data_IF_358806074327
#
_entry.id   IF_358806074327
#
_cell.length_a   1.000
_cell.length_b   1.000
_cell.length_c   1.000
_cell.angle_alpha   90.00
_cell.angle_beta   90.00
_cell.angle_gamma   90.00
#
_symmetry.space_group_name_H-M   'P 1'
#
loop_
_entity.id
_entity.type
_entity.pdbx_description
1 polymer ?
#
# COMPACT_ATOMS: atom_id res chain seq x y z
N UNK A 1 9.82 -37.54 -53.54
CA UNK A 1 8.95 -36.85 -51.91
C UNK A 1 8.89 -35.96 -52.57
N UNK A 2 7.24 -35.36 -52.57
CA UNK A 2 7.19 -34.14 -51.98
C UNK A 2 6.50 -33.72 -50.70
N UNK A 3 7.22 -32.51 -49.99
CA UNK A 3 6.32 -31.97 -48.58
C UNK A 3 5.98 -30.93 -49.08
N UNK A 4 5.49 -29.91 -49.23
CA UNK A 4 5.20 -28.40 -49.49
C UNK A 4 5.36 -27.53 -48.68
N UNK A 5 5.29 -25.87 -48.97
CA UNK A 5 5.79 -25.34 -48.43
C UNK A 5 4.51 -24.23 -48.00
N UNK A 6 3.96 -23.57 -47.27
CA UNK A 6 3.00 -22.64 -47.03
C UNK A 6 1.20 -22.76 -46.45
N UNK A 7 1.05 -22.24 -45.55
CA UNK A 7 0.29 -21.59 -45.28
C UNK A 7 0.19 -20.85 -43.87
N UNK A 8 0.27 -19.75 -44.16
CA UNK A 8 0.25 -18.69 -42.99
C UNK A 8 -1.25 -17.99 -42.86
N UNK A 9 -1.28 -18.29 -41.68
CA UNK A 9 -3.16 -17.57 -41.46
C UNK A 9 -2.67 -17.27 -40.44
N UNK A 10 -2.97 -15.53 -40.52
CA UNK A 10 -2.81 -14.73 -39.59
C UNK A 10 -4.03 -14.61 -39.47
N UNK A 11 -4.16 -15.17 -37.22
CA UNK A 11 -5.20 -14.53 -36.76
C UNK A 11 -4.63 -13.74 -35.56
N UNK A 12 -5.22 -12.60 -35.57
CA UNK A 12 -5.13 -11.43 -34.47
C UNK A 12 -6.27 -11.32 -33.48
N UNK A 13 -5.61 -12.24 -32.35
CA UNK A 13 -6.99 -12.17 -31.12
C UNK A 13 -6.54 -11.23 -30.38
N UNK A 14 -7.03 -9.91 -30.91
CA UNK A 14 -7.21 -8.93 -29.66
C UNK A 14 -7.67 -9.08 -29.48
N UNK A 15 -7.31 -9.72 -27.71
CA UNK A 15 -8.05 -9.64 -26.47
C UNK A 15 -7.65 -8.65 -25.47
N UNK A 16 -8.31 -7.29 -25.54
CA UNK A 16 -8.52 -6.61 -24.65
C UNK A 16 -8.46 -6.32 -23.28
N UNK A 17 -7.40 -6.40 -22.66
CA UNK A 17 -7.41 -7.07 -21.18
C UNK A 17 -9.28 -6.41 -20.57
N UNK A 18 -9.42 -7.49 -19.62
CA UNK A 18 -10.83 -6.99 -19.05
C UNK A 18 -10.54 -5.73 -18.27
N UNK A 19 -11.62 -4.64 -18.27
CA UNK A 19 -11.21 -3.48 -17.62
C UNK A 19 -11.89 -3.70 -16.18
N UNK A 20 -11.45 -3.98 -14.87
CA UNK A 20 -11.20 -3.64 -13.81
C UNK A 20 -11.57 -2.68 -13.83
N UNK A 21 -12.55 -2.27 -13.79
CA UNK A 21 -13.21 -1.47 -12.53
C UNK A 21 -13.68 -1.67 -11.22
N UNK A 22 -12.64 -1.22 -10.24
CA UNK A 22 -12.46 -1.24 -9.04
C UNK A 22 -12.94 -0.33 -8.79
N UNK A 23 -14.02 0.55 -8.52
CA UNK A 23 -15.11 1.41 -7.38
C UNK A 23 -14.16 0.73 -5.94
N UNK A 24 -13.49 1.83 -5.70
CA UNK A 24 -13.93 2.19 -3.90
C UNK A 24 -14.87 2.85 -3.80
N UNK A 25 -16.10 2.76 -2.87
CA UNK A 25 -16.43 3.86 -2.36
C UNK A 25 -16.27 3.49 -1.00
N UNK A 26 -15.78 5.07 -0.35
CA UNK A 26 -16.01 5.56 0.64
C UNK A 26 -16.20 6.76 1.14
N UNK A 27 -17.90 6.43 1.79
CA UNK A 27 -18.72 7.26 1.45
C UNK A 27 -19.87 7.12 0.76
N UNK A 28 -20.76 6.42 1.20
CA UNK A 28 -22.60 6.63 0.33
C UNK A 28 -22.78 8.08 -0.43
N UNK A 29 -22.75 8.03 -1.47
CA UNK A 29 -23.97 8.14 -2.71
C UNK A 29 -23.53 7.83 -3.80
N UNK A 30 -24.08 7.49 -4.59
CA UNK A 30 -24.36 6.96 -5.48
C UNK A 30 -24.62 8.14 -6.80
N UNK A 31 -23.92 8.57 -7.21
CA UNK A 31 -24.11 9.71 -8.11
C UNK A 31 -24.35 8.75 -9.78
N UNK A 32 -25.69 8.47 -9.55
CA UNK A 32 -26.48 8.01 -10.97
C UNK A 32 -26.53 9.12 -12.17
N UNK A 33 -25.76 9.46 -12.89
CA UNK A 33 -26.16 9.98 -14.14
C UNK A 33 -26.98 9.66 -15.30
N UNK A 34 -28.04 9.75 -15.16
CA UNK A 34 -29.78 9.81 -15.37
C UNK A 34 -30.12 11.58 -16.18
N UNK A 35 -30.36 11.26 -17.50
CA UNK A 35 -30.57 12.71 -18.67
C UNK A 35 -32.08 12.78 -17.70
N UNK A 36 -32.11 14.60 -17.87
CA UNK A 36 -33.61 15.23 -17.26
C UNK A 36 -34.91 14.81 -18.16
N UNK A 37 -35.99 15.29 -17.57
CA UNK A 37 -36.76 16.07 -18.42
C UNK A 37 -37.57 16.80 -17.41
N UNK A 38 -37.50 18.67 -17.94
CA UNK A 38 -38.69 19.10 -18.01
C UNK A 38 -39.63 19.83 -17.13
N UNK A 39 -39.75 21.10 -16.45
CA UNK A 39 -40.65 22.07 -16.00
C UNK A 39 -41.51 21.92 -15.18
N UNK A 40 -41.81 23.03 -14.69
CA UNK A 40 -42.86 24.22 -14.36
C UNK A 40 -43.03 24.63 -13.16
N UNK A 41 -43.20 25.75 -12.76
CA UNK A 41 -43.98 26.51 -11.78
C UNK A 41 -43.85 26.46 -10.26
N UNK A 42 -44.28 27.22 -9.68
CA UNK A 42 -43.99 28.67 -9.25
C UNK A 42 -44.26 29.17 -7.70
N UNK A 43 -43.45 30.51 -7.19
CA UNK A 43 -43.80 31.20 -6.33
C UNK A 43 -43.15 31.65 -5.26
N UNK A 44 -42.47 32.93 -5.05
CA UNK A 44 -41.81 32.85 -4.07
C UNK A 44 -42.36 33.63 -2.72
N UNK A 45 -42.56 34.28 -1.56
CA UNK A 45 -41.10 34.99 -1.70
C UNK A 45 -40.89 35.35 -0.33
N UNK A 46 -39.12 36.30 -0.25
CA UNK A 46 -38.80 36.89 0.62
C UNK A 46 -38.56 36.24 1.82
N UNK A 47 -37.24 36.16 2.75
CA UNK A 47 -36.67 36.21 4.08
C UNK A 47 -35.28 36.23 4.15
N UNK A 48 -34.94 37.19 5.04
CA UNK A 48 -33.45 37.46 5.48
C UNK A 48 -31.67 37.18 5.13
N UNK A 49 -31.42 37.94 4.92
CA UNK A 49 -29.78 37.30 5.19
C UNK A 49 -29.19 36.78 6.59
N UNK A 50 -29.56 35.66 7.03
CA UNK A 50 -28.73 35.07 8.18
C UNK A 50 -27.79 34.23 7.75
N UNK A 51 -26.65 35.11 8.22
CA UNK A 51 -24.79 34.91 8.99
C UNK A 51 -24.71 33.04 8.27
N UNK A 52 -24.22 33.38 7.63
CA UNK A 52 -22.38 32.34 7.25
C UNK A 52 -22.25 31.74 8.99
N UNK A 53 -23.17 30.58 8.96
CA UNK A 53 -22.49 29.49 10.44
C UNK A 53 -21.25 28.93 9.72
N UNK A 54 -20.42 29.67 10.27
CA UNK A 54 -19.16 29.14 10.57
C UNK A 54 -19.56 28.12 12.16
N UNK A 55 -19.67 26.55 11.35
CA UNK A 55 -19.73 25.56 11.64
C UNK A 55 -18.08 25.45 12.71
N UNK A 56 -17.86 25.47 13.43
CA UNK A 56 -16.90 24.84 14.85
C UNK A 56 -16.81 23.60 14.04
N UNK A 57 -15.83 23.03 13.01
CA UNK A 57 -15.44 21.57 13.11
C UNK A 57 -15.60 21.52 14.48
N UNK A 58 -16.37 20.23 14.99
CA UNK A 58 -16.12 19.58 16.31
C UNK A 58 -14.73 19.13 16.53
N UNK A 59 -14.35 19.03 17.27
CA UNK A 59 -12.77 18.74 18.03
C UNK A 59 -12.77 17.20 17.87
N UNK A 60 -13.98 15.93 18.02
CA UNK A 60 -13.94 14.93 18.24
C UNK A 60 -13.77 13.99 16.35
N UNK A 61 -13.94 14.85 15.57
CA UNK A 61 -13.47 14.31 14.51
C UNK A 61 -11.93 15.09 13.76
N UNK A 62 -12.06 15.94 14.54
CA UNK A 62 -9.83 16.26 14.73
C UNK A 62 -9.49 15.31 15.39
N UNK A 63 -9.82 14.91 16.48
CA UNK A 63 -8.96 13.41 17.49
C UNK A 63 -9.40 12.45 17.07
N UNK A 64 -10.30 12.08 16.28
CA UNK A 64 -10.43 10.90 15.65
C UNK A 64 -9.59 10.37 13.87
N UNK A 65 -9.48 12.03 13.69
CA UNK A 65 -8.52 12.07 12.48
C UNK A 65 -7.03 11.75 12.82
N UNK A 66 -6.25 12.75 13.86
CA UNK A 66 -5.19 12.88 14.40
C UNK A 66 -4.83 11.50 14.83
N UNK A 67 -5.67 10.24 15.13
CA UNK A 67 -5.69 9.11 15.93
C UNK A 67 -5.17 7.87 14.27
N UNK A 68 -6.31 8.07 13.50
CA UNK A 68 -5.99 7.52 12.37
C UNK A 68 -4.73 7.65 11.39
N UNK A 69 -4.23 9.05 11.49
CA UNK A 69 -3.15 9.15 11.22
C UNK A 69 -1.74 9.29 12.00
N UNK A 70 -2.16 8.83 13.26
CA UNK A 70 -1.03 8.03 13.61
C UNK A 70 -0.88 6.83 13.95
N UNK A 71 -2.08 5.76 13.40
CA UNK A 71 -1.64 4.29 13.21
C UNK A 71 -1.15 4.43 11.67
N UNK A 72 -1.98 4.61 10.87
CA UNK A 72 -1.43 5.17 9.30
C UNK A 72 0.30 5.56 9.47
N UNK A 73 0.51 5.95 10.15
CA UNK A 73 1.84 6.56 10.15
C UNK A 73 3.02 5.26 10.77
N UNK A 74 2.11 4.90 11.99
CA UNK A 74 3.19 3.36 12.39
C UNK A 74 3.10 2.55 11.46
N UNK A 75 2.33 1.97 11.24
CA UNK A 75 1.91 1.12 9.93
C UNK A 75 2.79 1.39 8.72
N UNK A 76 2.71 2.39 8.26
CA UNK A 76 3.48 3.03 6.87
C UNK A 76 5.06 2.84 7.12
N UNK A 77 5.71 3.26 8.22
CA UNK A 77 6.99 3.08 8.75
C UNK A 77 7.64 1.28 8.65
N UNK A 78 6.92 0.51 10.00
CA UNK A 78 7.08 -0.40 9.29
C UNK A 78 7.06 -1.17 7.87
N UNK A 79 5.77 -1.14 7.27
CA UNK A 79 5.78 -1.13 5.95
C UNK A 79 7.50 -1.21 5.17
N UNK A 80 7.54 0.40 5.34
CA UNK A 80 9.08 0.65 4.34
C UNK A 80 9.93 -0.22 5.14
N UNK A 81 10.05 -0.08 6.36
CA UNK A 81 11.52 -1.13 7.46
C UNK A 81 11.31 -1.93 6.79
N UNK A 82 10.24 -3.30 6.22
CA UNK A 82 10.21 -4.55 6.00
C UNK A 82 10.94 -4.59 4.97
N UNK A 83 9.97 -3.87 3.53
CA UNK A 83 10.56 -3.57 2.54
C UNK A 83 12.09 -3.20 2.13
N UNK A 84 12.78 -2.31 3.11
CA UNK A 84 13.97 -2.32 3.12
C UNK A 84 14.82 -3.21 3.40
N UNK A 85 14.31 -3.90 4.63
CA UNK A 85 14.71 -5.41 4.65
C UNK A 85 14.90 -6.11 3.50
N UNK A 86 13.73 -6.62 3.01
CA UNK A 86 13.56 -7.66 1.90
C UNK A 86 14.63 -6.70 0.70
N UNK A 87 14.73 -5.63 0.82
CA UNK A 87 15.89 -5.09 -0.53
C UNK A 87 17.05 -5.71 -0.01
N UNK A 88 17.55 -5.05 0.92
CA UNK A 88 19.24 -5.80 1.27
C UNK A 88 19.41 -7.17 1.55
N UNK A 89 18.66 -7.99 1.73
CA UNK A 89 18.26 -9.32 1.27
C UNK A 89 18.35 -9.76 0.17
N UNK A 90 17.96 -8.82 -1.21
CA UNK A 90 17.19 -9.50 -2.32
C UNK A 90 18.61 -8.92 -3.08
N UNK A 91 18.60 -7.98 -3.38
CA UNK A 91 19.33 -6.81 -4.15
C UNK A 91 20.56 -6.55 -3.62
N UNK A 92 21.94 -6.51 -4.77
CA UNK A 92 23.13 -6.03 -4.65
C UNK A 92 23.00 -4.60 -3.71
N UNK A 93 23.75 -4.24 -2.97
CA UNK A 93 23.87 -2.94 -2.11
C UNK A 93 24.07 -1.55 -3.28
N UNK A 94 24.71 -1.81 -4.02
CA UNK A 94 24.92 -1.09 -5.06
C UNK A 94 23.51 -0.34 -5.52
N UNK A 95 22.40 -1.45 -5.65
CA UNK A 95 21.25 -0.66 -6.44
C UNK A 95 20.07 -0.41 -5.49
N UNK A 96 20.67 -0.21 -3.80
CA UNK A 96 19.90 0.14 -3.09
C UNK A 96 20.47 1.57 -2.70
N UNK A 97 20.55 2.57 -3.41
CA UNK A 97 20.74 3.85 -3.58
C UNK A 97 19.44 5.02 -3.53
N UNK A 98 19.39 5.78 -2.52
CA UNK A 98 18.38 6.61 -1.93
C UNK A 98 17.07 6.67 -3.53
N UNK A 99 17.95 7.31 -4.95
CA UNK A 99 17.63 7.83 -5.69
C UNK A 99 16.50 6.91 -6.89
N UNK A 100 17.61 5.82 -6.82
CA UNK A 100 17.06 4.40 -7.24
C UNK A 100 16.77 3.29 -6.87
N UNK A 101 16.33 2.93 -5.71
CA UNK A 101 15.93 1.96 -4.88
C UNK A 101 14.41 1.71 -5.20
N UNK A 102 14.39 0.83 -5.52
CA UNK A 102 12.67 -0.07 -6.10
C UNK A 102 12.20 1.01 -5.15
N UNK A 103 10.66 1.43 -5.02
CA UNK A 103 9.98 2.55 -4.33
C UNK A 103 8.79 1.30 -3.24
N UNK A 104 8.96 -0.15 -4.05
CA UNK A 104 8.16 -1.14 -3.45
C UNK A 104 8.30 -2.49 -3.68
N UNK A 105 8.06 -3.72 -3.26
CA UNK A 105 7.92 -4.97 -3.33
C UNK A 105 8.06 -5.18 -5.37
N UNK A 106 6.72 -4.47 -5.46
CA UNK A 106 7.29 -4.90 -6.81
C UNK A 106 7.39 -4.28 -8.21
N UNK A 107 8.25 -3.13 -7.84
CA UNK A 107 9.68 -2.37 -8.77
C UNK A 107 10.87 -3.34 -8.43
N UNK A 108 11.16 -3.59 -7.56
CA UNK A 108 12.15 -4.78 -7.07
C UNK A 108 11.46 -6.22 -8.03
N UNK A 109 10.55 -6.49 -8.09
CA UNK A 109 10.23 -8.03 -8.96
C UNK A 109 10.62 -7.41 -10.36
N UNK A 110 10.03 -6.08 -10.91
CA UNK A 110 9.88 -6.01 -12.21
C UNK A 110 11.93 -5.47 -12.30
N UNK A 111 12.47 -5.13 -11.63
CA UNK A 111 13.41 -5.04 -11.79
C UNK A 111 14.81 -6.40 -12.11
N UNK A 112 14.24 -7.02 -11.58
CA UNK A 112 14.88 -8.74 -11.11
C UNK A 112 14.44 -9.21 -12.32
N UNK A 113 13.05 -9.00 -13.17
CA UNK A 113 12.70 -9.51 -14.22
C UNK A 113 12.99 -8.97 -15.74
N UNK A 114 13.46 -7.63 -15.50
CA UNK A 114 14.12 -6.88 -16.34
C UNK A 114 15.34 -7.07 -17.05
N UNK A 115 16.04 -7.14 -15.59
CA UNK A 115 17.88 -7.88 -15.88
C UNK A 115 17.72 -9.73 -16.05
N UNK A 116 17.19 -9.93 -16.14
CA UNK A 116 17.00 -11.39 -16.07
C UNK A 116 16.66 -11.97 -17.65
N UNK A 117 15.84 -10.95 -18.32
CA UNK A 117 15.00 -10.49 -19.56
C UNK A 117 16.42 -10.24 -20.92
N UNK A 118 17.51 -9.50 -19.97
CA UNK A 118 19.05 -8.98 -20.64
C UNK A 118 20.04 -9.72 -20.72
N UNK A 119 20.13 -10.56 -19.99
CA UNK A 119 21.10 -11.52 -19.81
C UNK A 119 22.13 -11.11 -18.55
N UNK A 120 21.56 -10.34 -17.66
CA UNK A 120 22.65 -9.08 -17.16
C UNK A 120 22.13 -9.85 -15.93
N UNK A 121 21.45 -11.20 -15.12
CA UNK A 121 21.27 -11.62 -14.18
C UNK A 121 22.09 -11.36 -13.23
N UNK A 122 23.65 -11.56 -13.29
CA UNK A 122 24.96 -12.08 -12.58
C UNK A 122 24.77 -10.46 -11.93
N UNK A 123 24.74 -9.09 -12.52
CA UNK A 123 24.81 -8.03 -11.84
C UNK A 123 24.01 -8.16 -10.74
N UNK A 124 22.80 -8.44 -10.43
CA UNK A 124 21.74 -8.63 -9.61
C UNK A 124 22.09 -9.80 -8.38
N UNK A 125 23.69 -10.51 -8.91
CA UNK A 125 23.61 -11.43 -7.86
C UNK A 125 23.17 -12.57 -7.46
N UNK A 126 22.10 -13.32 -8.07
CA UNK A 126 20.88 -13.82 -8.26
C UNK A 126 20.35 -14.00 -7.34
N UNK A 127 19.61 -11.99 -7.69
CA UNK A 127 18.75 -11.83 -6.63
C UNK A 127 17.33 -12.13 -7.01
N UNK A 128 17.07 -13.26 -8.32
CA UNK A 128 15.82 -14.20 -8.71
C UNK A 128 15.59 -14.90 -7.40
N UNK A 129 16.76 -15.94 -7.22
CA UNK A 129 16.70 -17.10 -6.47
C UNK A 129 16.65 -16.50 -5.10
N UNK A 130 17.50 -15.59 -4.28
CA UNK A 130 17.21 -14.93 -3.00
C UNK A 130 15.68 -14.33 -2.97
N UNK A 131 15.23 -13.32 -3.87
CA UNK A 131 13.58 -13.51 -3.56
C UNK A 131 12.72 -14.64 -3.87
N UNK A 132 13.55 -15.80 -4.56
CA UNK A 132 12.28 -17.18 -4.50
C UNK A 132 12.71 -17.62 -3.24
N UNK A 133 13.77 -17.90 -2.51
CA UNK A 133 13.71 -18.73 -0.92
C UNK A 133 13.32 -17.33 -0.11
N UNK A 134 13.40 -16.36 0.04
CA UNK A 134 12.78 -15.64 0.77
C UNK A 134 11.46 -15.48 0.78
N UNK A 135 10.61 -15.71 -0.76
CA UNK A 135 9.18 -15.86 -1.16
C UNK A 135 8.59 -16.86 -0.07
N UNK A 136 9.39 -18.30 -0.19
CA UNK A 136 9.42 -19.31 0.27
C UNK A 136 9.24 -19.72 2.12
N UNK A 137 10.58 -19.07 2.38
CA UNK A 137 10.40 -19.21 3.66
C UNK A 137 9.51 -18.28 4.41
N UNK A 138 8.60 -17.04 3.87
CA UNK A 138 8.09 -16.39 4.54
C UNK A 138 6.40 -16.65 4.16
N UNK A 139 6.03 -17.79 3.23
CA UNK A 139 5.11 -18.12 2.72
C UNK A 139 4.27 -16.68 1.62
N UNK A 140 4.93 -15.84 1.24
CA UNK A 140 4.27 -14.97 0.35
C UNK A 140 3.69 -15.00 -0.56
N UNK A 141 2.44 -13.95 -0.37
CA UNK A 141 1.18 -14.16 -0.93
C UNK A 141 1.05 -13.01 -1.69
N UNK A 142 -0.29 -12.96 -2.35
CA UNK A 142 -0.58 -11.49 -2.98
C UNK A 142 -1.14 -10.74 -1.88
N UNK A 143 -1.80 -11.33 -0.94
CA UNK A 143 -2.33 -10.92 0.13
C UNK A 143 -1.77 -9.95 0.77
N UNK A 144 -0.05 -10.52 1.11
CA UNK A 144 0.84 -9.46 1.66
C UNK A 144 1.25 -8.13 0.81
N UNK A 145 1.41 -8.12 -0.59
CA UNK A 145 1.30 -7.13 -1.13
C UNK A 145 0.09 -6.49 -1.27
N UNK A 146 -0.68 -6.35 -0.85
CA UNK A 146 -2.13 -6.10 -0.81
C UNK A 146 -2.34 -5.37 0.03
N UNK A 147 -1.92 -5.41 1.08
CA UNK A 147 -1.80 -5.00 2.68
C UNK A 147 -0.90 -3.94 2.73
N UNK A 148 0.34 -4.45 1.91
CA UNK A 148 1.90 -2.95 2.26
C UNK A 148 1.09 -2.06 1.55
N UNK A 149 0.12 -2.28 0.13
CA UNK A 149 0.51 -1.28 -0.72
C UNK A 149 -1.08 0.02 -0.30
N UNK A 150 -1.91 -1.04 0.42
CA UNK A 150 -3.06 -0.14 1.34
C UNK A 150 -2.78 0.65 2.63
N UNK A 151 -1.50 0.09 3.06
CA UNK A 151 -0.59 0.71 4.49
C UNK A 151 0.07 1.88 3.96
N UNK A 152 1.12 1.74 2.74
CA UNK A 152 1.63 2.55 1.99
C UNK A 152 1.26 4.05 1.55
N UNK A 153 -0.46 3.66 0.89
CA UNK A 153 -0.91 4.40 -0.02
C UNK A 153 -1.75 5.37 1.32
N UNK A 154 -2.11 4.58 2.39
CA UNK A 154 -2.60 5.59 3.83
C UNK A 154 -1.63 5.92 4.30
N UNK A 155 -0.69 5.59 4.59
CA UNK A 155 0.76 6.90 5.01
C UNK A 155 0.96 7.63 4.02
N UNK A 156 1.23 7.92 2.61
CA UNK A 156 1.55 8.88 1.83
C UNK A 156 0.50 9.98 1.79
N UNK A 157 -1.07 9.63 2.31
CA UNK A 157 -2.03 10.51 2.75
C UNK A 157 -1.90 11.20 3.51
N UNK A 158 -1.11 11.18 5.15
CA UNK A 158 -0.98 11.48 6.13
C UNK A 158 -1.10 13.46 5.72
N UNK A 159 -1.52 14.08 6.57
CA UNK A 159 -1.85 15.22 6.16
C UNK A 159 -1.07 16.05 6.68
N UNK A 160 -0.43 15.65 8.13
CA UNK A 160 0.83 16.27 8.74
C UNK A 160 2.05 15.03 9.31
N UNK A 161 2.79 14.51 8.40
CA UNK A 161 3.05 13.48 9.22
C UNK A 161 4.38 14.05 9.93
N UNK A 162 4.91 15.08 9.73
CA UNK A 162 6.16 15.46 10.62
C UNK A 162 5.58 15.97 11.81
N UNK A 163 4.25 16.41 12.08
CA UNK A 163 3.51 16.67 13.38
C UNK A 163 3.72 15.37 13.86
N UNK A 164 2.86 14.22 13.55
CA UNK A 164 2.57 12.88 13.98
C UNK A 164 3.45 12.13 14.28
N UNK A 165 4.67 12.12 13.49
CA UNK A 165 5.94 12.04 14.28
C UNK A 165 6.78 12.57 15.12
N UNK A 166 6.45 14.27 15.85
CA UNK A 166 7.13 14.47 16.82
C UNK A 166 6.59 14.04 17.79
N UNK A 167 4.98 13.38 17.88
CA UNK A 167 4.26 12.74 18.73
C UNK A 167 4.54 11.51 18.61
N UNK A 168 5.21 10.88 17.93
CA UNK A 168 5.10 9.35 18.28
C UNK A 168 7.03 8.98 18.81
N UNK A 169 6.82 8.48 20.46
CA UNK A 169 7.20 7.71 20.95
C UNK A 169 8.44 7.02 19.73
N UNK A 170 9.96 7.19 20.21
CA UNK A 170 10.75 6.30 19.75
C UNK A 170 10.40 4.68 19.36
N UNK A 171 10.25 4.37 20.45
CA UNK A 171 9.67 3.29 20.57
C UNK A 171 8.78 2.56 20.29
N UNK A 172 7.70 3.20 19.49
CA UNK A 172 5.93 2.97 19.06
C UNK A 172 6.89 2.29 17.73
N UNK A 173 7.55 2.54 17.23
CA UNK A 173 7.67 2.46 15.81
C UNK A 173 8.14 0.95 15.69
N UNK A 174 9.04 0.45 16.77
CA UNK A 174 9.72 -1.19 17.12
C UNK A 174 8.53 -1.79 17.93
N UNK A 175 7.95 -1.63 18.58
CA UNK A 175 7.56 -2.42 19.35
C UNK A 175 5.92 -3.74 18.64
N UNK A 176 6.46 -4.42 18.92
CA UNK A 176 5.55 -6.12 17.90
C UNK A 176 4.34 -5.12 18.31
N UNK A 177 3.48 -5.28 19.49
CA UNK A 177 2.09 -5.13 19.89
C UNK A 177 1.36 -3.64 19.17
N UNK A 178 2.32 -2.45 18.99
CA UNK A 178 2.15 -1.46 18.75
C UNK A 178 2.13 -1.35 17.26
N UNK A 179 2.92 -2.38 16.89
CA UNK A 179 2.94 -2.59 14.72
C UNK A 179 1.71 -3.48 14.43
N UNK A 180 1.20 -4.19 15.26
CA UNK A 180 0.31 -4.90 15.47
C UNK A 180 -0.95 -4.23 14.99
N UNK A 181 -0.95 -3.34 16.43
CA UNK A 181 -2.12 -2.48 16.23
C UNK A 181 -2.71 -1.70 15.03
N UNK A 182 -1.14 -1.06 15.06
CA UNK A 182 -1.06 0.16 13.98
C UNK A 182 -1.56 -0.64 12.67
N UNK A 183 -1.27 -1.90 12.23
CA UNK A 183 -1.93 -2.75 11.13
C UNK A 183 -3.12 -3.19 10.90
N UNK A 184 -4.01 -3.48 12.26
CA UNK A 184 -5.28 -3.79 12.36
C UNK A 184 -5.92 -2.22 12.55
N UNK A 185 -5.86 -1.49 12.63
CA UNK A 185 -6.10 -0.15 12.40
C UNK A 185 -5.95 0.66 11.18
N UNK A 186 -5.11 0.17 10.47
CA UNK A 186 -4.61 0.71 9.46
C UNK A 186 -5.50 0.22 8.07
N UNK A 187 -5.84 -1.21 7.75
CA UNK A 187 -5.86 -2.03 6.93
C UNK A 187 -7.38 -2.41 6.64
N UNK A 188 -7.89 -2.99 5.73
CA UNK A 188 -9.71 -3.20 5.96
C UNK A 188 -9.74 -4.60 6.31
N UNK A 189 -10.73 -5.28 7.00
CA UNK A 189 -10.68 -6.28 7.60
C UNK A 189 -10.21 -7.63 6.70
N UNK A 190 -10.85 -7.59 5.50
CA UNK A 190 -10.00 -8.88 4.68
C UNK A 190 -8.84 -9.03 4.51
N UNK A 191 -7.56 -8.08 4.93
CA UNK A 191 -6.35 -8.13 4.98
C UNK A 191 -6.26 -8.11 6.20
N UNK A 192 -6.73 -7.94 7.27
CA UNK A 192 -6.11 -8.56 8.82
C UNK A 192 -5.41 -9.28 8.79
N UNK A 193 -5.86 -10.90 8.72
CA UNK A 193 -4.56 -12.10 8.15
C UNK A 193 -3.62 -11.63 8.01
N UNK A 194 -3.08 -11.09 6.66
CA UNK A 194 -2.08 -10.85 5.79
C UNK A 194 -1.42 -10.03 6.78
N UNK A 195 -2.28 -8.81 7.47
CA UNK A 195 -1.39 -7.95 7.94
C UNK A 195 -0.47 -7.92 8.93
N UNK A 196 -1.43 -9.40 10.18
CA UNK A 196 -0.60 -10.07 11.21
C UNK A 196 0.48 -11.09 10.43
N UNK A 197 0.40 -11.66 10.10
CA UNK A 197 1.48 -12.62 8.80
C UNK A 197 2.62 -11.65 8.62
N UNK A 198 2.32 -10.43 8.08
CA UNK A 198 3.42 -9.60 8.04
C UNK A 198 4.12 -8.97 9.20
N UNK A 199 3.65 -8.75 10.21
CA UNK A 199 4.31 -8.15 11.58
C UNK A 199 4.90 -9.15 12.20
N UNK A 200 4.29 -10.51 12.36
CA UNK A 200 5.30 -11.82 12.30
C UNK A 200 6.59 -12.22 11.83
N UNK A 201 6.56 -11.69 9.97
CA UNK A 201 7.87 -12.10 9.22
C UNK A 201 8.62 -10.63 9.97
N UNK A 202 8.19 -9.53 10.43
CA UNK A 202 9.20 -8.63 11.02
C UNK A 202 9.35 -9.01 12.28
N UNK A 203 8.72 -9.26 13.06
CA UNK A 203 9.35 -10.22 14.46
C UNK A 203 10.43 -11.21 13.92
N UNK A 204 9.76 -11.81 13.45
CA UNK A 204 11.00 -13.41 13.09
C UNK A 204 12.15 -12.26 12.37
N UNK A 205 12.20 -11.48 11.71
CA UNK A 205 13.39 -10.67 10.90
C UNK A 205 14.16 -9.87 12.10
N UNK A 206 13.46 -9.98 13.31
CA UNK A 206 14.00 -8.92 14.32
C UNK A 206 13.74 -7.42 14.21
N UNK A 207 12.84 -6.87 13.19
CA UNK A 207 12.63 -6.44 12.58
C UNK A 207 11.86 -5.00 14.40
N UNK A 208 11.05 -5.84 15.32
CA UNK A 208 10.04 -5.77 15.50
C UNK A 208 10.93 -6.34 17.03
N UNK A 209 10.62 -5.59 18.56
CA UNK A 209 11.47 -5.56 19.66
C UNK A 209 9.57 -6.15 20.32
N UNK A 210 9.89 -6.99 21.34
CA UNK A 210 8.96 -7.48 22.23
C UNK A 210 8.49 -6.58 23.32
N UNK A 211 7.64 -6.57 24.08
CA UNK A 211 7.94 -5.53 25.37
C UNK A 211 9.02 -5.50 26.54
N UNK A 212 8.76 -7.09 26.68
CA UNK A 212 9.92 -7.43 27.49
C UNK A 212 11.56 -6.76 27.15
N UNK A 213 11.53 -6.75 25.79
CA UNK A 213 13.18 -6.34 25.87
C UNK A 213 13.47 -5.11 25.38
N UNK A 214 12.18 -3.69 25.47
CA UNK A 214 12.49 -2.56 25.60
C UNK A 214 12.35 -2.03 27.10
N UNK A 215 12.84 -2.60 28.17
CA UNK A 215 12.51 -2.55 29.36
C UNK A 215 14.00 -2.19 29.90
N UNK A 216 15.22 -2.79 28.99
CA UNK A 216 15.97 -2.99 29.57
C UNK A 216 17.62 -2.21 28.82
N UNK A 217 16.77 -1.33 28.00
CA UNK A 217 17.80 0.04 28.13
C UNK A 217 17.60 1.12 28.38
#
# INVERSE_FOLDING_TARGET
MSMSESSSSEDEISVSPPGYGVTFSIGGLPLTAGPLPGSSSAGGPRGSPSETVNHPGEPEDDNRRREQEKWAMLAGQAAYKLEAYVFHQVLPDEFIKPHIFPRNITDMEALIRKYGKSGEAVRLENAKEKWKQLKNKWRWTKAHTAALSVIKFAYLHISNPLEVMMRLDRNDGESLTETRRAFLKALPTELYDAGNQIVEMMHDANLLKDESSINQT
#
